data_IF_651560400216
#
_entry.id   IF_651560400216
#
_cell.length_a   1.000
_cell.length_b   1.000
_cell.length_c   1.000
_cell.angle_alpha   90.00
_cell.angle_beta   90.00
_cell.angle_gamma   90.00
#
_symmetry.space_group_name_H-M   'P 1'
#
loop_
_entity.id
_entity.type
_entity.pdbx_description
1 polymer ?
#
# COMPACT_ATOMS: atom_id res chain seq x y z
N UNK A 1 0.49 13.95 -11.72
CA UNK A 1 -0.90 14.47 -12.00
C UNK A 1 -2.22 14.03 -11.70
N UNK A 2 -2.53 14.79 -10.84
CA UNK A 2 -4.47 14.71 -10.28
C UNK A 2 -5.16 15.28 -11.00
N UNK A 3 -6.33 14.83 -11.08
CA UNK A 3 -8.11 15.07 -11.83
C UNK A 3 -8.52 15.12 -10.48
N UNK A 4 -8.63 16.69 -10.13
CA UNK A 4 -9.86 16.90 -9.04
C UNK A 4 -10.87 16.76 -9.35
N UNK A 5 -11.51 15.86 -8.71
CA UNK A 5 -13.09 15.82 -8.91
C UNK A 5 -13.86 16.18 -7.36
N UNK A 6 -14.31 17.32 -7.19
CA UNK A 6 -14.97 17.64 -5.92
C UNK A 6 -15.79 18.42 -6.70
N UNK A 7 -16.40 19.35 -5.33
CA UNK A 7 -17.31 20.05 -5.75
C UNK A 7 -17.89 21.29 -4.73
N UNK A 8 -16.55 21.61 -4.57
CA UNK A 8 -16.12 22.78 -3.21
C UNK A 8 -17.68 23.56 -2.74
N UNK A 9 -17.73 24.38 -3.95
CA UNK A 9 -18.49 25.40 -4.26
C UNK A 9 -19.83 25.04 -4.27
N UNK A 10 -20.26 23.70 -5.05
CA UNK A 10 -21.42 22.77 -5.47
C UNK A 10 -22.12 23.70 -6.48
N UNK A 11 -20.59 24.12 -7.50
CA UNK A 11 -20.38 24.75 -8.83
C UNK A 11 -21.50 23.75 -9.95
N UNK A 12 -21.46 22.48 -10.21
CA UNK A 12 -22.00 21.73 -10.73
C UNK A 12 -23.01 21.61 -10.06
N UNK A 13 -24.03 21.63 -9.10
CA UNK A 13 -25.33 21.68 -9.10
C UNK A 13 -25.79 23.46 -9.39
N UNK A 14 -25.07 24.37 -9.27
CA UNK A 14 -25.54 25.22 -9.42
C UNK A 14 -25.60 25.61 -10.97
N UNK A 15 -25.02 24.86 -11.45
CA UNK A 15 -24.79 24.75 -13.36
C UNK A 15 -26.04 23.59 -13.86
N UNK A 16 -26.89 22.95 -13.10
CA UNK A 16 -27.78 22.08 -13.39
C UNK A 16 -27.22 20.86 -13.35
N UNK A 17 -26.08 20.23 -12.95
CA UNK A 17 -25.82 19.12 -13.00
C UNK A 17 -25.82 18.16 -11.77
N UNK A 18 -26.77 17.37 -11.53
CA UNK A 18 -26.87 16.35 -10.39
C UNK A 18 -25.63 15.56 -10.74
N UNK A 19 -24.85 15.73 -9.68
CA UNK A 19 -23.80 14.93 -9.77
C UNK A 19 -24.17 13.18 -9.06
N UNK A 20 -25.00 12.76 -8.25
CA UNK A 20 -25.58 11.53 -8.40
C UNK A 20 -26.46 10.45 -9.47
N UNK A 21 -27.34 11.66 -10.23
CA UNK A 21 -27.47 11.33 -11.70
C UNK A 21 -26.80 11.08 -12.88
N UNK A 22 -25.85 11.68 -12.37
CA UNK A 22 -24.57 11.75 -13.65
C UNK A 22 -23.19 11.26 -13.60
N UNK A 23 -23.34 10.65 -12.64
CA UNK A 23 -21.89 9.89 -11.87
C UNK A 23 -21.16 9.13 -13.06
N UNK A 24 -22.03 8.71 -13.81
CA UNK A 24 -21.21 7.93 -15.17
C UNK A 24 -20.83 8.60 -16.20
N UNK A 25 -21.28 9.80 -16.43
CA UNK A 25 -20.26 11.27 -17.14
C UNK A 25 -19.16 11.62 -16.32
N UNK A 26 -19.20 11.94 -14.54
CA UNK A 26 -17.88 12.23 -14.26
C UNK A 26 -17.49 11.19 -14.04
N UNK A 27 -17.40 9.66 -13.75
CA UNK A 27 -16.24 9.24 -14.51
C UNK A 27 -16.13 8.76 -15.56
N UNK A 28 -16.46 9.15 -16.87
CA UNK A 28 -16.19 8.97 -18.33
C UNK A 28 -15.18 10.04 -17.98
N UNK A 29 -15.18 11.15 -17.63
CA UNK A 29 -14.31 12.29 -17.38
C UNK A 29 -12.71 12.13 -16.51
N UNK A 30 -12.86 11.32 -15.52
CA UNK A 30 -11.61 10.77 -14.49
C UNK A 30 -11.51 9.67 -15.81
N UNK A 31 -11.72 9.15 -16.32
CA UNK A 31 -11.35 8.00 -16.91
C UNK A 31 -10.45 8.71 -18.44
N UNK A 32 -11.46 9.55 -19.09
CA UNK A 32 -10.70 10.21 -20.39
C UNK A 32 -9.19 11.15 -19.89
N UNK A 33 -9.29 11.84 -18.80
CA UNK A 33 -7.86 12.37 -17.86
C UNK A 33 -7.40 10.80 -17.76
N UNK A 34 -7.35 10.45 -17.15
CA UNK A 34 -6.44 9.63 -16.63
C UNK A 34 -5.54 8.79 -17.57
N UNK A 35 -6.27 8.08 -18.66
CA UNK A 35 -5.48 7.59 -19.75
C UNK A 35 -4.90 8.36 -20.59
N UNK A 36 -5.53 9.52 -20.45
CA UNK A 36 -4.77 11.25 -21.45
C UNK A 36 -3.25 11.44 -20.90
N UNK A 37 -2.82 11.12 -19.35
CA UNK A 37 -1.73 11.52 -18.54
C UNK A 37 -1.04 10.35 -18.77
N UNK A 38 -1.92 8.95 -18.65
CA UNK A 38 -1.15 7.62 -18.69
C UNK A 38 0.19 7.67 -20.25
N UNK A 39 -0.66 8.05 -20.93
CA UNK A 39 -0.41 7.70 -22.55
C UNK A 39 0.72 8.83 -22.88
N UNK A 40 0.84 9.74 -22.11
CA UNK A 40 1.81 11.13 -22.10
C UNK A 40 2.35 10.82 -21.19
N UNK A 41 2.98 9.62 -20.51
CA UNK A 41 4.20 9.18 -19.53
C UNK A 41 3.76 9.81 -18.03
N UNK A 42 3.39 10.26 -17.56
CA UNK A 42 2.51 10.56 -16.30
C UNK A 42 2.07 9.76 -15.42
N UNK A 43 2.71 9.39 -14.38
CA UNK A 43 1.76 9.08 -13.34
C UNK A 43 0.77 9.97 -13.02
N UNK A 44 -0.55 9.59 -12.99
CA UNK A 44 -1.67 10.06 -13.02
C UNK A 44 -2.87 9.46 -11.78
N UNK A 45 -3.80 10.08 -11.37
CA UNK A 45 -5.19 9.62 -10.60
C UNK A 45 -5.89 10.54 -10.67
N UNK A 46 -7.17 10.35 -9.69
CA UNK A 46 -7.95 10.70 -9.04
C UNK A 46 -8.13 11.20 -8.12
N UNK A 47 -8.26 12.90 -7.75
CA UNK A 47 -8.62 13.46 -6.09
C UNK A 47 -10.18 13.27 -6.39
N UNK A 48 -10.72 12.55 -4.85
CA UNK A 48 -12.14 12.89 -4.95
C UNK A 48 -12.24 12.45 -3.08
N UNK A 49 -13.68 13.31 -2.69
CA UNK A 49 -13.67 12.76 -0.94
C UNK A 49 -14.39 11.79 -0.94
N UNK A 50 -14.79 10.84 -0.10
CA UNK A 50 -15.08 9.73 0.36
C UNK A 50 -15.90 9.41 -0.41
N UNK A 51 -17.38 10.68 -0.25
CA UNK A 51 -18.70 10.25 -0.77
C UNK A 51 -18.76 10.23 -2.11
N UNK A 52 -17.80 10.65 -2.93
CA UNK A 52 -17.91 10.86 -4.22
C UNK A 52 -17.42 9.31 -4.76
N UNK A 53 -16.54 9.12 -4.30
CA UNK A 53 -15.77 8.16 -4.52
C UNK A 53 -16.48 6.16 -4.18
N UNK A 54 -17.53 7.08 -3.23
CA UNK A 54 -18.44 5.78 -3.09
C UNK A 54 -19.93 5.77 -3.18
N UNK A 55 -20.32 6.80 -3.45
CA UNK A 55 -21.75 6.92 -3.83
C UNK A 55 -21.82 8.22 -5.65
N UNK A 56 -20.59 8.14 -6.08
CA UNK A 56 -21.07 9.17 -7.23
C UNK A 56 -20.03 8.90 -8.25
N UNK A 57 -18.78 8.10 -8.35
CA UNK A 57 -17.92 7.72 -9.28
C UNK A 57 -17.94 6.12 -9.07
N UNK A 58 -18.04 5.48 -10.13
CA UNK A 58 -17.70 4.09 -10.57
C UNK A 58 -16.42 3.65 -10.41
N UNK A 59 -16.41 3.36 -9.03
CA UNK A 59 -14.81 3.22 -8.53
C UNK A 59 -14.03 1.92 -9.06
N UNK A 60 -14.94 1.31 -9.24
CA UNK A 60 -14.62 -0.35 -9.85
C UNK A 60 -13.96 -0.06 -11.30
N UNK A 61 -15.07 0.38 -11.85
CA UNK A 61 -14.45 0.90 -13.31
C UNK A 61 -12.91 1.61 -13.20
N UNK A 62 -13.02 2.64 -12.31
CA UNK A 62 -11.88 3.67 -12.66
C UNK A 62 -10.33 2.61 -12.20
N UNK A 63 -11.18 1.77 -10.69
CA UNK A 63 -9.48 0.86 -10.76
C UNK A 63 -9.31 -0.22 -11.62
N UNK A 64 -10.30 -0.28 -12.39
CA UNK A 64 -9.60 -1.29 -13.64
C UNK A 64 -8.65 -0.85 -14.45
N UNK A 65 -8.77 0.95 -14.38
CA UNK A 65 -7.50 1.34 -15.19
C UNK A 65 -6.35 1.41 -14.67
N UNK A 66 -5.34 0.88 -15.57
CA UNK A 66 -3.78 0.40 -14.87
C UNK A 66 -3.03 1.26 -14.60
N UNK A 67 -2.38 1.50 -13.56
CA UNK A 67 -1.65 2.30 -12.48
C UNK A 67 -2.71 3.26 -12.40
N UNK A 68 -3.49 3.20 -11.95
CA UNK A 68 -4.40 4.34 -11.63
C UNK A 68 -4.42 4.51 -10.08
N UNK A 69 -4.23 5.42 -9.57
CA UNK A 69 -3.96 6.10 -8.31
C UNK A 69 -5.29 7.14 -7.87
N UNK A 70 -5.30 6.74 -6.27
CA UNK A 70 -6.46 7.54 -5.85
C UNK A 70 -6.36 8.39 -4.71
N UNK A 71 -6.51 9.65 -4.41
CA UNK A 71 -5.86 10.66 -3.64
C UNK A 71 -7.24 11.04 -3.10
N UNK A 72 -7.62 10.45 -1.67
CA UNK A 72 -8.76 10.69 -1.01
C UNK A 72 -8.62 11.56 0.18
N UNK A 73 -9.91 11.80 -0.18
CA UNK A 73 -10.09 13.01 1.00
C UNK A 73 -11.21 12.82 1.69
N UNK A 74 -10.81 12.59 3.22
CA UNK A 74 -11.64 11.88 4.27
C UNK A 74 -11.34 12.51 5.53
N UNK A 75 -11.73 13.05 5.79
CA UNK A 75 -11.37 13.90 7.25
C UNK A 75 -11.92 13.36 8.25
N UNK A 76 -11.75 13.20 9.72
CA UNK A 76 -12.25 13.42 11.10
C UNK A 76 -11.87 11.92 11.40
N UNK A 77 -11.79 11.33 10.44
CA UNK A 77 -10.80 9.41 10.98
C UNK A 77 -9.84 9.00 11.38
N UNK A 78 -9.53 7.82 11.80
CA UNK A 78 -7.85 7.62 12.32
C UNK A 78 -7.01 7.19 11.26
N UNK A 79 -7.91 6.89 10.22
CA UNK A 79 -7.31 6.24 8.65
C UNK A 79 -8.38 5.80 7.51
N UNK A 80 -7.70 5.83 6.21
CA UNK A 80 -8.69 6.26 5.44
C UNK A 80 -9.34 4.48 5.07
N UNK A 81 -10.75 5.38 4.74
CA UNK A 81 -11.85 3.90 4.55
C UNK A 81 -11.80 3.64 3.22
N UNK A 82 -10.82 3.58 2.44
CA UNK A 82 -10.74 3.06 0.98
C UNK A 82 -9.60 3.14 1.04
N UNK A 83 -9.39 2.02 -0.35
CA UNK A 83 -7.43 1.40 -0.28
C UNK A 83 -7.26 2.73 -1.41
N UNK A 84 -6.22 3.84 -1.15
CA UNK A 84 -5.93 5.22 -1.87
C UNK A 84 -4.48 5.14 -1.52
N UNK A 85 -3.76 5.62 -2.80
CA UNK A 85 -2.46 5.60 -2.76
C UNK A 85 -2.18 7.52 -2.25
N UNK A 86 -3.07 7.89 -1.51
CA UNK A 86 -2.50 9.04 -0.90
C UNK A 86 -3.64 9.89 -0.04
N UNK A 87 -3.90 9.59 1.16
CA UNK A 87 -5.01 10.24 2.06
C UNK A 87 -4.80 11.69 2.42
N UNK A 88 -5.75 12.46 2.31
CA UNK A 88 -6.04 13.76 2.86
C UNK A 88 -6.79 13.74 4.14
N UNK A 89 -6.16 13.59 5.24
CA UNK A 89 -6.69 13.55 6.45
C UNK A 89 -7.65 14.16 7.25
N UNK A 90 -6.88 15.85 6.85
CA UNK A 90 -7.68 16.73 7.46
C UNK A 90 -6.79 18.06 7.37
N UNK A 91 -6.66 19.03 8.17
CA UNK A 91 -5.67 20.31 8.27
C UNK A 91 -4.56 19.73 9.13
N UNK A 92 -3.49 20.84 9.25
CA UNK A 92 -2.41 20.65 9.77
C UNK A 92 -2.03 22.09 9.85
N UNK A 93 -1.58 22.73 10.87
CA UNK A 93 -1.28 24.18 11.06
C UNK A 93 0.72 24.16 11.25
N UNK A 94 1.40 24.70 10.67
CA UNK A 94 2.58 25.06 10.37
C UNK A 94 2.77 26.94 10.03
N UNK A 95 3.44 27.00 11.66
CA UNK A 95 3.79 28.84 11.23
C UNK A 95 2.64 29.43 11.83
N UNK A 96 1.20 28.87 12.43
CA UNK A 96 0.08 29.96 12.35
C UNK A 96 -0.49 30.13 11.06
N UNK A 97 -0.31 29.07 10.02
CA UNK A 97 -0.94 28.84 9.20
C UNK A 97 -1.26 27.34 8.68
N UNK A 98 -2.88 27.73 8.25
CA UNK A 98 -3.62 26.07 8.25
C UNK A 98 -3.34 25.36 6.90
N UNK A 99 -2.35 24.04 6.08
CA UNK A 99 -2.54 23.29 5.42
C UNK A 99 -3.31 22.28 5.16
N UNK A 100 -3.47 21.23 4.10
CA UNK A 100 -4.01 20.11 3.91
C UNK A 100 -2.74 19.23 4.29
N UNK A 101 -3.52 18.51 5.42
CA UNK A 101 -2.62 17.20 5.49
C UNK A 101 -2.83 15.56 5.02
N UNK A 102 -1.65 15.25 3.85
CA UNK A 102 -1.88 14.39 3.54
C UNK A 102 -0.94 13.05 3.88
N UNK A 103 -1.39 12.05 4.20
CA UNK A 103 -0.57 10.84 3.88
C UNK A 103 -0.19 10.14 2.64
N UNK A 104 0.96 9.89 2.41
CA UNK A 104 1.33 8.80 0.99
C UNK A 104 1.77 7.48 1.13
N UNK A 105 1.13 7.11 0.45
CA UNK A 105 1.32 5.65 0.68
C UNK A 105 1.87 4.85 -0.13
N UNK A 106 2.56 5.28 -1.71
CA UNK A 106 3.45 4.79 -3.13
C UNK A 106 4.45 5.25 -3.00
N UNK A 107 5.53 5.56 -3.25
CA UNK A 107 6.61 5.60 -3.15
C UNK A 107 6.95 6.41 -5.12
N UNK A 108 6.73 7.85 -4.94
CA UNK A 108 6.46 8.34 -6.18
C UNK A 108 8.03 8.83 -6.29
N UNK A 109 8.98 8.19 -6.26
CA UNK A 109 10.40 8.98 -6.94
C UNK A 109 10.38 9.42 -8.30
N UNK A 110 10.84 9.98 -8.39
CA UNK A 110 10.81 10.07 -9.93
C UNK A 110 12.40 9.83 -10.23
N UNK A 111 11.98 8.46 -11.20
CA UNK A 111 12.96 8.10 -11.86
C UNK A 111 13.75 9.34 -13.27
N UNK A 112 14.44 10.20 -13.07
CA UNK A 112 14.76 11.06 -13.74
C UNK A 112 15.94 10.34 -14.61
N UNK A 113 15.34 9.76 -15.86
CA UNK A 113 15.96 9.77 -17.04
C UNK A 113 16.56 11.01 -17.37
N UNK A 114 17.64 11.76 -16.78
CA UNK A 114 18.05 12.70 -16.94
C UNK A 114 19.59 12.30 -17.81
N UNK A 115 19.76 12.52 -19.11
CA UNK A 115 21.09 12.34 -20.02
C UNK A 115 21.34 13.87 -20.35
N UNK A 116 21.72 14.35 -19.45
CA UNK A 116 22.52 16.09 -19.24
C UNK A 116 23.25 16.69 -18.43
N UNK A 117 24.14 16.43 -18.41
CA UNK A 117 25.60 16.68 -17.66
C UNK A 117 25.23 18.03 -17.30
N UNK A 118 25.15 18.30 -16.01
CA UNK A 118 25.34 19.77 -14.83
C UNK A 118 25.74 18.54 -13.58
N UNK A 119 26.27 18.45 -12.74
CA UNK A 119 27.04 18.65 -11.69
C UNK A 119 26.29 19.46 -10.73
N UNK A 120 24.68 19.66 -9.74
CA UNK A 120 24.31 19.93 -8.94
C UNK A 120 24.97 19.67 -8.02
N UNK A 121 25.89 19.75 -7.21
CA UNK A 121 25.49 19.42 -5.30
C UNK A 121 24.98 19.12 -4.54
N UNK A 122 24.34 18.47 -4.20
CA UNK A 122 23.72 17.48 -3.14
C UNK A 122 24.00 17.80 -2.18
N UNK A 123 23.78 18.55 -1.56
CA UNK A 123 23.74 18.71 0.21
C UNK A 123 22.94 17.45 0.71
N UNK A 124 23.81 16.05 1.74
CA UNK A 124 23.69 15.15 1.93
C UNK A 124 22.56 15.25 2.76
N UNK A 125 21.57 15.71 2.54
CA UNK A 125 20.52 14.91 3.53
C UNK A 125 19.94 13.93 3.33
N UNK A 126 20.43 12.93 4.23
CA UNK A 126 20.21 11.34 4.60
C UNK A 126 18.37 11.02 4.47
N UNK A 127 17.66 11.03 3.70
CA UNK A 127 16.19 10.64 3.97
C UNK A 127 16.02 9.30 4.29
N UNK A 128 15.92 9.65 5.80
CA UNK A 128 15.71 8.09 6.63
C UNK A 128 14.26 6.98 6.14
N UNK A 129 14.49 7.12 4.26
CA UNK A 129 13.36 6.14 4.27
C UNK A 129 13.33 4.77 4.60
N UNK A 130 12.74 4.23 5.17
CA UNK A 130 12.86 2.66 5.53
C UNK A 130 12.72 1.97 4.43
N UNK A 131 13.53 0.71 4.32
CA UNK A 131 13.41 -0.18 2.97
C UNK A 131 12.86 -1.70 3.75
N UNK A 132 11.87 -1.89 3.46
CA UNK A 132 11.84 -3.73 3.59
C UNK A 132 11.81 -4.08 2.47
N UNK A 133 12.31 -5.63 2.43
CA UNK A 133 13.22 -6.49 1.95
C UNK A 133 12.02 -7.94 2.31
N UNK A 134 11.59 -8.01 0.86
CA UNK A 134 11.06 -9.47 1.18
C UNK A 134 11.00 -10.64 0.17
N UNK A 135 10.81 -12.33 0.92
CA UNK A 135 10.39 -12.52 -0.65
C UNK A 135 9.54 -13.86 -0.29
N UNK A 136 9.48 -14.76 -1.00
CA UNK A 136 8.53 -16.23 -0.44
C UNK A 136 9.08 -17.15 -1.03
N UNK A 137 8.74 -18.83 -0.66
CA UNK A 137 9.14 -19.77 -0.79
C UNK A 137 7.54 -20.61 -1.35
N UNK A 138 7.60 -21.35 -2.55
CA UNK A 138 6.48 -21.86 -3.00
C UNK A 138 6.63 -23.54 -2.66
N UNK A 139 5.28 -24.03 -2.75
CA UNK A 139 5.56 -25.34 -2.41
C UNK A 139 6.44 -26.41 -3.15
N UNK A 140 6.57 -25.85 -4.36
CA UNK A 140 7.98 -26.17 -5.15
C UNK A 140 9.66 -26.53 -3.96
N UNK A 141 9.25 -25.83 -3.16
CA UNK A 141 10.44 -25.57 -2.51
C UNK A 141 11.59 -24.58 -2.98
N UNK A 142 11.00 -23.46 -4.03
CA UNK A 142 12.27 -22.42 -4.68
C UNK A 142 11.59 -21.29 -3.74
N UNK A 143 12.31 -20.79 -3.62
CA UNK A 143 12.61 -19.18 -3.20
C UNK A 143 12.58 -18.20 -4.64
N UNK A 144 11.66 -17.18 -4.70
CA UNK A 144 11.63 -16.56 -5.64
C UNK A 144 12.82 -15.20 -4.83
N UNK A 145 12.87 -14.17 -6.49
CA UNK A 145 13.89 -13.09 -5.79
C UNK A 145 13.12 -12.05 -4.88
N UNK A 146 13.77 -11.57 -4.09
CA UNK A 146 13.74 -10.60 -3.38
C UNK A 146 12.76 -9.64 -3.68
N UNK A 147 11.86 -9.03 -3.15
CA UNK A 147 11.14 -7.73 -3.81
C UNK A 147 11.98 -6.52 -2.57
N UNK A 148 11.72 -5.80 -3.21
CA UNK A 148 11.89 -4.30 -2.21
C UNK A 148 10.67 -3.27 -1.96
N UNK A 149 9.97 -3.27 -1.13
CA UNK A 149 8.86 -2.06 -0.27
C UNK A 149 7.72 -2.67 -1.32
N UNK A 150 7.54 -1.54 -1.86
CA UNK A 150 6.36 -1.88 -2.92
C UNK A 150 6.49 -1.96 -4.76
N UNK A 151 7.81 -1.77 -5.08
CA UNK A 151 8.33 -2.35 -6.03
C UNK A 151 7.39 -3.46 -6.81
N UNK A 152 6.97 -4.58 -6.43
CA UNK A 152 6.54 -5.44 -6.73
C UNK A 152 5.82 -6.43 -5.63
N UNK A 153 5.28 -7.33 -6.23
CA UNK A 153 4.83 -8.71 -4.87
C UNK A 153 5.60 -10.12 -5.17
N UNK A 154 5.59 -10.58 -3.47
CA UNK A 154 6.36 -11.70 -3.86
C UNK A 154 5.47 -12.88 -4.28
N UNK A 155 5.53 -13.81 -4.90
CA UNK A 155 4.69 -14.89 -5.05
C UNK A 155 4.50 -15.22 -6.60
N UNK A 156 3.76 -16.13 -6.80
CA UNK A 156 3.27 -16.52 -8.48
C UNK A 156 2.11 -16.51 -8.19
N UNK A 157 1.07 -15.82 -8.87
CA UNK A 157 -0.50 -16.35 -9.49
C UNK A 157 -0.56 -17.62 -9.32
N UNK A 158 -1.52 -18.63 -8.39
CA UNK A 158 -1.94 -19.73 -8.35
C UNK A 158 -0.99 -20.80 -8.44
N UNK A 159 0.10 -20.33 -7.45
CA UNK A 159 0.77 -21.10 -7.14
C UNK A 159 0.99 -20.72 -5.18
N UNK A 160 0.64 -21.73 -4.81
CA UNK A 160 1.18 -21.61 -2.93
C UNK A 160 2.17 -21.18 -2.61
N UNK A 161 1.88 -20.33 -1.38
CA UNK A 161 3.32 -19.73 -0.80
C UNK A 161 3.56 -20.56 0.29
N UNK A 162 4.64 -21.17 0.79
CA UNK A 162 4.91 -22.27 1.91
C UNK A 162 6.03 -21.70 2.93
N UNK A 163 6.40 -20.33 2.74
CA UNK A 163 7.30 -19.74 3.34
C UNK A 163 7.69 -18.05 3.23
N UNK A 164 7.89 -17.56 4.14
CA UNK A 164 8.21 -15.99 3.83
C UNK A 164 9.26 -15.78 4.65
N UNK A 165 9.88 -14.81 4.10
CA UNK A 165 11.23 -14.40 5.01
C UNK A 165 11.44 -12.58 4.43
N UNK A 166 11.56 -12.26 5.12
CA UNK A 166 11.24 -10.84 5.48
C UNK A 166 12.66 -9.92 6.42
N UNK A 167 13.06 -8.92 5.77
CA UNK A 167 13.93 -7.94 6.57
C UNK A 167 13.91 -6.52 6.35
N UNK A 168 14.50 -5.92 6.96
CA UNK A 168 14.94 -4.36 6.94
C UNK A 168 15.16 -3.80 7.05
N UNK A 169 16.06 -2.13 6.55
CA UNK A 169 17.54 -1.80 6.47
C UNK A 169 17.30 -0.86 8.14
N UNK A 170 16.65 -0.27 8.65
CA UNK A 170 16.10 0.60 9.78
C UNK A 170 15.05 -0.20 11.05
N UNK A 171 15.18 -0.26 12.22
CA UNK A 171 14.74 -0.83 12.38
C UNK A 171 14.13 -2.25 12.87
N UNK A 172 13.15 -3.15 12.87
CA UNK A 172 13.36 -4.70 12.87
C UNK A 172 11.62 -5.08 12.94
N UNK A 173 11.59 -6.24 11.82
CA UNK A 173 9.88 -7.02 11.74
C UNK A 173 9.73 -7.76 12.91
N UNK A 174 8.45 -8.52 13.37
CA UNK A 174 8.69 -9.98 13.97
C UNK A 174 7.10 -10.06 12.97
N UNK A 175 7.33 -11.48 12.50
CA UNK A 175 6.74 -11.69 11.53
C UNK A 175 6.15 -13.17 11.61
N UNK A 176 5.46 -13.94 11.36
CA UNK A 176 4.35 -15.21 11.27
C UNK A 176 3.57 -15.77 10.30
N UNK A 177 3.29 -16.85 10.09
CA UNK A 177 2.43 -17.58 9.02
C UNK A 177 1.70 -18.23 9.90
N UNK A 178 0.14 -18.20 9.44
CA UNK A 178 -0.64 -19.42 9.62
C UNK A 178 -0.50 -20.43 8.63
N UNK A 179 -0.81 -21.68 8.82
CA UNK A 179 -0.99 -22.87 7.80
C UNK A 179 -2.35 -23.63 8.63
N UNK A 180 -2.83 -24.76 7.81
CA UNK A 180 -3.61 -25.70 8.35
C UNK A 180 -3.29 -26.05 9.98
N UNK A 181 -2.30 -26.37 10.23
CA UNK A 181 -1.84 -26.64 11.61
C UNK A 181 -2.05 -25.56 13.07
N UNK A 182 -2.35 -23.88 12.48
CA UNK A 182 -2.02 -22.80 13.06
C UNK A 182 -1.28 -21.82 13.03
N UNK A 183 -1.15 -21.14 14.02
CA UNK A 183 0.39 -20.10 13.93
C UNK A 183 1.44 -21.12 14.31
N UNK A 184 2.50 -20.47 12.99
CA UNK A 184 3.98 -20.51 13.72
C UNK A 184 4.05 -20.05 14.39
N UNK A 185 5.47 -20.31 15.12
CA UNK A 185 6.55 -18.71 15.56
C UNK A 185 6.69 -18.13 14.92
N UNK A 186 6.82 -16.68 15.82
CA UNK A 186 7.22 -15.87 15.60
C UNK A 186 8.84 -15.55 14.92
N UNK A 187 9.20 -15.01 13.77
CA UNK A 187 10.69 -14.90 13.37
C UNK A 187 10.76 -13.43 13.46
N UNK A 188 11.78 -13.27 14.35
CA UNK A 188 12.45 -11.83 13.95
C UNK A 188 13.54 -11.68 13.26
N UNK A 189 13.48 -10.11 12.35
CA UNK A 189 13.85 -10.18 11.21
C UNK A 189 15.50 -9.87 11.18
N UNK A 190 16.45 -10.24 12.15
CA UNK A 190 17.86 -9.95 12.74
C UNK A 190 18.20 -11.24 12.04
N UNK A 191 17.41 -12.08 12.38
CA UNK A 191 17.81 -13.66 12.47
C UNK A 191 17.43 -14.15 10.85
N UNK A 192 16.54 -13.36 9.79
CA UNK A 192 16.29 -13.87 8.71
C UNK A 192 17.59 -14.57 7.68
N UNK A 193 17.60 -15.78 7.99
CA UNK A 193 18.27 -16.70 6.55
C UNK A 193 17.24 -17.73 6.26
N UNK A 194 17.27 -17.89 4.91
CA UNK A 194 16.08 -18.43 3.96
C UNK A 194 17.19 -19.77 3.92
N UNK A 195 18.04 -20.24 4.61
CA UNK A 195 18.90 -21.88 4.97
C UNK A 195 18.66 -22.30 6.19
N UNK A 196 18.22 -21.41 7.29
CA UNK A 196 17.96 -21.86 8.63
C UNK A 196 16.39 -21.70 8.42
N UNK A 197 16.03 -23.41 8.62
CA UNK A 197 14.42 -23.72 8.41
C UNK A 197 13.95 -23.68 10.14
N UNK A 198 14.58 -23.27 10.36
CA UNK A 198 14.11 -23.43 12.06
C UNK A 198 13.80 -22.18 12.95
N UNK A 199 14.43 -21.28 12.16
CA UNK A 199 14.57 -19.68 12.65
C UNK A 199 14.80 -18.68 11.49
N UNK A 200 15.40 -18.88 10.71
CA UNK A 200 15.19 -18.40 9.42
C UNK A 200 14.20 -17.55 8.69
N UNK A 201 12.94 -18.36 8.55
CA UNK A 201 11.97 -17.86 7.90
C UNK A 201 10.27 -18.20 8.43
N UNK A 202 9.73 -17.59 8.12
CA UNK A 202 8.12 -18.20 9.05
C UNK A 202 7.82 -18.91 7.51
N UNK A 203 7.76 -20.34 7.96
CA UNK A 203 7.09 -21.29 6.94
C UNK A 203 7.34 -22.84 7.33
N UNK A 204 6.59 -23.97 7.27
CA UNK A 204 7.08 -25.37 7.39
C UNK A 204 6.60 -25.71 6.49
N UNK A 205 6.75 -25.27 4.76
CA UNK A 205 6.68 -26.42 3.54
C UNK A 205 4.95 -26.80 2.88
N UNK A 206 4.14 -25.80 4.25
CA UNK A 206 2.60 -26.32 3.86
C UNK A 206 2.44 -25.00 4.15
N UNK A 207 0.91 -24.94 2.84
CA UNK A 207 0.50 -23.41 1.91
C UNK A 207 0.28 -22.77 3.22
N UNK A 208 0.59 -21.36 3.45
CA UNK A 208 0.35 -20.30 3.93
C UNK A 208 -1.36 -20.13 3.69
N UNK A 209 -2.07 -19.43 4.58
CA UNK A 209 -3.49 -18.59 3.91
C UNK A 209 -3.52 -17.38 4.95
N UNK A 210 -3.13 -16.96 5.98
CA UNK A 210 -2.66 -16.17 6.48
C UNK A 210 -1.60 -15.44 7.15
N UNK A 211 -0.90 -14.11 7.12
CA UNK A 211 0.67 -13.59 7.74
C UNK A 211 -0.08 -12.26 8.73
N UNK A 212 0.91 -12.82 9.73
CA UNK A 212 1.07 -11.38 10.68
C UNK A 212 2.30 -10.59 10.92
N UNK A 213 2.41 -9.31 10.33
CA UNK A 213 3.59 -9.16 10.44
C UNK A 213 3.18 -7.48 11.65
N UNK A 214 4.55 -7.34 12.18
CA UNK A 214 4.91 -5.89 13.22
C UNK A 214 6.27 -5.84 12.54
N UNK A 215 5.74 -3.97 12.65
CA UNK A 215 7.24 -2.98 12.21
C UNK A 215 7.79 -2.33 14.04
N UNK A 216 9.00 -2.72 14.25
CA UNK A 216 9.53 -2.09 15.17
C UNK A 216 10.41 -0.99 15.09
N UNK A 217 10.05 0.57 15.17
CA UNK A 217 10.37 1.42 14.62
C UNK A 217 11.12 1.87 15.91
N UNK A 218 13.03 2.00 15.39
CA UNK A 218 13.47 2.47 16.61
C UNK A 218 13.57 4.13 16.90
N UNK A 219 13.52 4.44 18.67
CA UNK A 219 13.50 5.28 19.39
C UNK A 219 14.04 6.56 18.76
N UNK A 220 15.33 6.73 17.92
CA UNK A 220 15.47 7.89 16.84
C UNK A 220 14.61 7.89 16.07
N UNK A 221 14.02 7.56 15.27
CA UNK A 221 13.49 7.41 14.23
C UNK A 221 11.83 8.20 14.83
N UNK A 222 11.34 7.62 15.94
CA UNK A 222 9.83 7.77 16.89
C UNK A 222 10.27 9.72 17.10
N UNK A 223 11.39 9.37 17.62
CA UNK A 223 11.73 11.63 17.97
C UNK A 223 11.95 12.28 16.81
N UNK A 224 12.46 11.62 15.88
CA UNK A 224 12.34 12.19 14.51
C UNK A 224 11.44 12.67 13.39
N UNK A 225 10.58 11.44 13.32
CA UNK A 225 9.27 11.42 12.20
C UNK A 225 7.98 10.39 12.92
N UNK A 226 7.99 10.03 14.34
CA UNK A 226 6.76 9.19 14.56
C UNK A 226 7.42 7.95 14.83
N UNK A 227 6.03 7.25 15.01
CA UNK A 227 5.94 5.28 15.04
C UNK A 227 5.30 5.30 13.06
N UNK A 228 6.41 4.40 12.51
CA UNK A 228 5.68 3.87 11.51
C UNK A 228 5.38 2.56 11.49
N UNK A 229 4.75 2.16 10.48
CA UNK A 229 3.78 0.86 10.66
C UNK A 229 3.61 -0.03 9.39
N UNK A 230 4.01 -1.43 9.35
CA UNK A 230 3.52 -2.12 8.35
C UNK A 230 2.67 -2.16 7.62
N UNK A 231 2.68 -2.05 6.20
CA UNK A 231 1.27 -2.52 5.66
C UNK A 231 1.62 -3.13 4.74
N UNK A 232 0.29 -4.42 4.65
CA UNK A 232 0.60 -5.46 4.16
C UNK A 232 -0.62 -5.96 3.42
N UNK A 233 -0.43 -6.88 2.63
CA UNK A 233 -1.69 -7.85 2.18
C UNK A 233 -1.47 -9.29 1.56
N UNK A 234 -2.31 -9.58 1.52
CA UNK A 234 -2.11 -10.97 1.05
C UNK A 234 -3.52 -11.19 -0.39
N UNK A 235 -3.25 -12.06 -1.16
CA UNK A 235 -4.13 -12.35 -2.37
C UNK A 235 -4.22 -14.11 -2.09
N UNK A 236 -5.52 -14.75 -1.93
CA UNK A 236 -5.89 -15.96 -1.67
C UNK A 236 -5.34 -16.64 -3.34
N UNK A 237 -4.54 -18.06 -3.53
CA UNK A 237 -4.87 -18.32 -4.97
C UNK A 237 -5.69 -18.18 -5.99
N UNK A 238 -4.96 -17.28 -6.98
CA UNK A 238 -6.05 -16.90 -7.98
C UNK A 238 -6.91 -16.57 -7.88
N UNK A 239 -7.08 -15.27 -6.79
CA UNK A 239 -7.94 -14.34 -6.18
C UNK A 239 -7.84 -13.01 -6.57
N UNK A 240 -8.62 -12.00 -6.11
CA UNK A 240 -7.88 -10.35 -5.92
C UNK A 240 -7.24 -10.31 -4.24
N UNK A 241 -6.29 -9.46 -4.25
CA UNK A 241 -5.64 -9.13 -2.90
C UNK A 241 -6.80 -8.77 -1.64
N UNK A 242 -7.15 -8.98 -0.46
CA UNK A 242 -7.41 -8.40 0.41
C UNK A 242 -7.17 -7.43 0.97
N UNK A 243 -8.04 -6.56 1.67
CA UNK A 243 -7.30 -5.24 2.64
C UNK A 243 -6.63 -5.15 3.22
N UNK A 244 -5.90 -3.91 2.94
CA UNK A 244 -4.28 -4.08 3.82
C UNK A 244 -4.68 -3.90 5.51
N UNK A 245 -3.74 -4.55 6.25
CA UNK A 245 -3.73 -4.91 7.02
C UNK A 245 -2.44 -3.87 7.98
N UNK A 246 -2.74 -3.20 8.97
CA UNK A 246 -1.17 -2.31 9.35
C UNK A 246 -1.05 -3.09 10.57
N UNK A 247 0.62 -3.57 11.07
CA UNK A 247 1.04 -4.13 11.75
C UNK A 247 -0.29 -5.46 11.71
N UNK A 248 0.11 -5.77 13.29
CA UNK A 248 -0.52 -6.81 14.40
C UNK A 248 -2.51 -6.21 14.74
N UNK A 249 -2.61 -4.54 14.24
CA UNK A 249 -3.63 -4.06 14.54
C UNK A 249 -5.39 -4.75 14.20
N UNK A 250 -5.93 -4.37 15.32
CA UNK A 250 -7.38 -5.42 15.55
C UNK A 250 -8.77 -4.45 15.41
N UNK A 251 -8.38 -3.02 15.47
CA UNK A 251 -8.79 -1.68 15.39
C UNK A 251 -9.96 -2.03 14.01
N UNK A 252 -10.86 -1.07 13.58
CA UNK A 252 -11.40 -0.62 12.80
C UNK A 252 -12.09 -1.62 11.23
N UNK A 253 -11.92 -2.70 12.34
CA UNK A 253 -12.70 -4.02 11.50
C UNK A 253 -10.71 -4.78 11.22
N UNK A 254 -10.37 -4.16 11.23
CA UNK A 254 -8.81 -5.37 11.03
C UNK A 254 -8.77 -6.39 11.98
N UNK A 255 -8.14 -7.81 11.35
CA UNK A 255 -8.09 -8.49 11.79
C UNK A 255 -6.64 -9.19 12.75
N UNK A 256 -5.64 -8.10 13.12
CA UNK A 256 -4.43 -8.08 13.43
C UNK A 256 -3.97 -8.97 12.25
N UNK A 257 -3.89 -9.81 11.31
CA UNK A 257 -3.14 -10.56 10.40
C UNK A 257 -3.93 -10.18 9.09
N UNK A 258 -3.08 -10.10 7.64
CA UNK A 258 -3.81 -10.58 6.25
C UNK A 258 -4.07 -12.22 6.30
N UNK A 259 -5.22 -11.90 5.32
CA UNK A 259 -5.26 -13.64 4.59
C UNK A 259 -6.71 -14.24 5.43
N UNK A 260 -7.61 -15.06 4.99
CA UNK A 260 -8.83 -15.73 5.20
C UNK A 260 -8.17 -17.24 5.74
N UNK A 261 -8.26 -17.79 6.95
CA UNK A 261 -7.56 -19.37 7.61
C UNK A 261 -8.97 -20.11 6.14
N UNK A 262 -8.08 -20.96 5.96
CA UNK A 262 -8.39 -22.44 5.01
C UNK A 262 -8.46 -21.75 3.54
N UNK A 263 -8.09 -20.26 3.17
CA UNK A 263 -7.92 -19.86 1.37
C UNK A 263 -6.03 -19.67 1.65
N UNK A 264 -5.52 -20.60 1.08
CA UNK A 264 -4.53 -20.47 1.00
C UNK A 264 -3.89 -19.62 -0.09
N UNK A 265 -2.75 -18.70 0.40
CA UNK A 265 -2.14 -17.38 -0.28
C UNK A 265 -1.36 -18.02 -1.63
N UNK A 266 -0.92 -16.83 -2.65
CA UNK A 266 -0.25 -17.10 -3.54
C UNK A 266 0.65 -15.40 -4.07
N UNK A 267 0.57 -14.55 -3.55
CA UNK A 267 1.13 -13.08 -3.04
C UNK A 267 0.78 -12.38 -1.91
N UNK A 268 2.26 -11.60 -1.70
CA UNK A 268 2.29 -11.06 -1.05
C UNK A 268 2.56 -9.34 -0.99
N UNK A 269 2.07 -8.43 -0.86
CA UNK A 269 2.84 -6.86 -0.75
C UNK A 269 2.83 -6.57 0.44
#
# INVERSE_FOLDING_TARGET
VWFDMEDADGYKARNGLDVYSEGELLSDFCEMFVNAMRVSGYKTGVYANYNYFTNVLDLDRLKSIPEMNIWLAHWGIDSPSLDCTMWQFGAVEIEDEEYDGNIYYSDYSVKNDDNTGETIRTDDSSSNSINVYYQTKLATGRWLPVVKNNEDYAGIRGQNITGLAITTDIGYIKYRVHVDSGWLDFIDSHNTDINDYYNGYAGNDTPVDAVEIYYYTPDDIIKSSGYHYAFYRVSPVNGNYYSYQKDNNKDNGMDGYAGIWGHFIDRLQ
#
